data_IF_445444276989
#
_entry.id   IF_445444276989
#
_cell.length_a   1.000
_cell.length_b   1.000
_cell.length_c   1.000
_cell.angle_alpha   90.00
_cell.angle_beta   90.00
_cell.angle_gamma   90.00
#
_symmetry.space_group_name_H-M   'P 1'
#
loop_
_entity.id
_entity.type
_entity.pdbx_description
1 polymer ?
#
# COMPACT_ATOMS: atom_id res chain seq x y z
N UNK A 1 59.23 7.63 41.12
CA UNK A 1 57.29 7.55 41.62
C UNK A 1 56.90 7.91 40.77
N UNK A 2 56.12 7.81 39.77
CA UNK A 2 55.42 6.77 39.88
C UNK A 2 53.55 7.16 39.24
N UNK A 3 53.52 6.11 38.04
CA UNK A 3 52.22 5.87 37.33
C UNK A 3 51.64 6.92 36.44
N UNK A 4 51.41 6.91 35.20
CA UNK A 4 49.94 6.18 34.61
C UNK A 4 49.33 7.53 34.71
N UNK A 5 48.01 8.14 33.09
CA UNK A 5 47.56 7.35 33.03
C UNK A 5 46.76 8.08 31.27
N UNK A 6 46.59 6.76 30.46
CA UNK A 6 45.95 7.01 29.13
C UNK A 6 44.45 7.88 29.32
N UNK A 7 44.23 8.27 27.95
CA UNK A 7 42.79 8.56 27.54
C UNK A 7 42.53 8.42 26.15
N UNK A 8 42.30 7.62 25.44
CA UNK A 8 41.81 7.14 24.44
C UNK A 8 40.33 7.84 24.14
N UNK A 9 39.98 7.87 23.06
CA UNK A 9 38.52 8.16 22.72
C UNK A 9 38.31 8.91 21.44
N UNK A 10 38.78 8.26 19.85
CA UNK A 10 37.34 7.85 19.17
C UNK A 10 36.60 9.08 18.82
N UNK A 11 36.90 10.02 18.51
CA UNK A 11 35.63 10.86 17.64
C UNK A 11 35.22 10.16 16.70
N UNK A 12 34.48 9.34 16.52
CA UNK A 12 33.36 8.48 15.55
C UNK A 12 31.89 8.81 15.91
N UNK A 13 31.60 9.83 16.32
CA UNK A 13 29.98 10.37 16.60
C UNK A 13 29.15 11.40 15.64
N UNK A 14 29.04 11.11 14.29
CA UNK A 14 28.10 12.17 13.58
C UNK A 14 27.34 11.59 12.52
N UNK A 15 27.60 10.60 12.27
CA UNK A 15 27.02 9.92 10.55
C UNK A 15 25.86 9.08 10.66
N UNK A 16 25.63 8.61 12.08
CA UNK A 16 24.77 7.30 12.34
C UNK A 16 23.06 8.20 12.48
N UNK A 17 23.61 8.85 13.55
CA UNK A 17 22.05 9.72 14.11
C UNK A 17 21.43 10.19 12.31
N UNK A 18 21.78 10.42 11.47
CA UNK A 18 21.23 11.07 10.81
C UNK A 18 20.26 10.14 9.36
N UNK A 19 20.53 9.08 9.59
CA UNK A 19 20.16 8.05 8.54
C UNK A 19 18.59 7.31 9.80
N UNK A 20 18.93 7.21 10.65
CA UNK A 20 17.98 6.70 11.71
C UNK A 20 16.86 7.77 11.36
N UNK A 21 17.12 9.35 11.51
CA UNK A 21 15.73 10.03 11.33
C UNK A 21 15.48 10.30 9.81
N UNK A 22 16.12 10.29 9.10
CA UNK A 22 15.83 10.29 7.15
C UNK A 22 14.28 8.66 7.36
N UNK A 23 14.82 7.37 7.88
CA UNK A 23 13.85 6.52 7.82
C UNK A 23 12.77 6.88 8.68
N UNK A 24 12.54 7.26 9.81
CA UNK A 24 11.63 7.60 10.67
C UNK A 24 10.36 8.72 9.59
N UNK A 25 10.96 9.46 8.59
CA UNK A 25 10.30 9.84 7.97
C UNK A 25 9.43 9.44 6.97
N UNK A 26 10.01 8.29 6.13
CA UNK A 26 8.77 7.35 5.39
C UNK A 26 7.63 8.01 6.02
N UNK A 27 6.75 8.71 5.60
CA UNK A 27 5.32 8.57 6.06
C UNK A 27 4.97 7.36 6.03
N UNK A 28 4.74 6.69 7.27
CA UNK A 28 4.04 5.63 7.46
C UNK A 28 2.54 5.74 6.35
N UNK A 29 2.76 4.40 5.83
CA UNK A 29 1.63 3.72 4.58
C UNK A 29 0.23 4.34 5.44
N UNK A 30 -0.51 5.25 5.29
CA UNK A 30 -1.84 5.75 5.33
C UNK A 30 -3.00 4.26 5.21
N UNK A 31 -3.59 3.47 6.22
CA UNK A 31 -4.43 2.40 5.81
C UNK A 31 -6.01 2.84 5.87
N UNK A 32 -6.59 2.48 4.93
CA UNK A 32 -7.97 3.43 4.38
C UNK A 32 -8.78 2.29 5.21
N UNK A 33 -8.82 1.10 5.06
CA UNK A 33 -9.37 0.00 5.12
C UNK A 33 -8.56 -1.36 6.08
N UNK A 34 -8.80 -2.21 6.20
CA UNK A 34 -8.80 -2.83 6.64
C UNK A 34 -9.74 -4.62 7.55
N UNK A 35 -9.59 -5.57 6.71
CA UNK A 35 -10.79 -6.30 6.96
C UNK A 35 -10.43 -7.68 6.79
N UNK A 36 -11.27 -9.01 6.83
CA UNK A 36 -10.93 -10.02 7.11
C UNK A 36 -12.03 -11.06 5.99
N UNK A 37 -11.65 -11.87 4.97
CA UNK A 37 -12.87 -12.31 4.13
C UNK A 37 -12.33 -13.56 3.93
N UNK A 38 -13.23 -14.61 3.80
CA UNK A 38 -12.90 -16.26 3.03
C UNK A 38 -12.25 -15.95 1.32
N UNK A 39 -11.07 -16.97 1.41
CA UNK A 39 -10.55 -17.51 0.48
C UNK A 39 -8.96 -17.56 0.69
N UNK A 40 -8.61 -17.79 -0.77
CA UNK A 40 -6.88 -17.47 -0.39
C UNK A 40 -6.66 -16.17 -1.26
N UNK A 41 -5.42 -15.75 -1.14
CA UNK A 41 -4.80 -14.32 -1.69
C UNK A 41 -4.74 -14.50 -2.88
N UNK A 42 -4.52 -15.45 -3.80
CA UNK A 42 -5.02 -15.80 -4.86
C UNK A 42 -6.05 -15.59 -5.84
N UNK A 43 -6.95 -16.06 -4.77
CA UNK A 43 -8.49 -15.84 -5.43
C UNK A 43 -9.12 -14.73 -5.13
N UNK A 44 -9.09 -14.41 -4.20
CA UNK A 44 -8.86 -12.89 -4.00
C UNK A 44 -8.38 -11.82 -4.77
N UNK A 45 -7.16 -11.94 -5.10
CA UNK A 45 -6.36 -11.04 -6.46
C UNK A 45 -7.58 -10.95 -7.44
N UNK A 46 -7.62 -12.48 -7.86
CA UNK A 46 -8.11 -12.75 -9.45
C UNK A 46 -10.05 -11.79 -9.07
N UNK A 47 -10.80 -11.84 -8.06
CA UNK A 47 -12.09 -11.68 -7.75
C UNK A 47 -11.88 -10.11 -7.84
N UNK A 48 -10.71 -9.28 -7.35
CA UNK A 48 -10.64 -7.81 -7.12
C UNK A 48 -10.38 -7.63 -8.21
N UNK A 49 -9.20 -7.95 -9.48
CA UNK A 49 -9.42 -8.05 -10.35
C UNK A 49 -10.42 -7.89 -11.53
N UNK A 50 -11.02 -8.65 -11.65
CA UNK A 50 -12.70 -9.10 -12.51
C UNK A 50 -13.22 -8.07 -12.00
N UNK A 51 -13.71 -7.85 -10.94
CA UNK A 51 -14.49 -6.49 -10.12
C UNK A 51 -14.30 -5.21 -10.83
N UNK A 52 -13.18 -4.49 -10.72
CA UNK A 52 -12.44 -3.58 -10.89
C UNK A 52 -12.90 -3.56 -12.20
N UNK A 53 -12.28 -4.49 -13.17
CA UNK A 53 -12.51 -4.61 -14.56
C UNK A 53 -14.34 -4.56 -14.99
N UNK A 54 -15.37 -4.92 -14.14
CA UNK A 54 -16.67 -4.69 -14.44
C UNK A 54 -17.33 -3.49 -14.36
N UNK A 55 -16.52 -2.53 -13.56
CA UNK A 55 -17.11 -1.44 -13.04
C UNK A 55 -17.21 -0.65 -14.35
N UNK A 56 -16.53 -0.04 -15.30
CA UNK A 56 -16.74 0.29 -16.58
C UNK A 56 -15.49 0.56 -17.00
N UNK A 57 -15.37 2.06 -17.44
CA UNK A 57 -14.24 3.02 -17.96
C UNK A 57 -13.96 3.45 -16.60
N UNK A 58 -12.60 2.74 -15.62
CA UNK A 58 -12.84 2.74 -14.01
C UNK A 58 -11.87 3.49 -14.07
N UNK A 59 -12.18 5.09 -13.31
CA UNK A 59 -11.22 5.61 -12.67
C UNK A 59 -9.76 5.13 -11.74
N UNK A 60 -9.82 3.96 -11.73
CA UNK A 60 -9.38 2.73 -11.26
C UNK A 60 -8.83 1.50 -11.75
N UNK A 61 -7.37 1.18 -12.56
CA UNK A 61 -7.05 -0.06 -12.76
C UNK A 61 -6.86 -0.98 -11.79
N UNK A 62 -6.91 -2.45 -11.40
CA UNK A 62 -5.98 -3.05 -10.37
C UNK A 62 -5.15 -3.81 -10.69
N UNK A 63 -3.75 -4.03 -10.38
CA UNK A 63 -2.16 -4.99 -11.28
C UNK A 63 -1.91 -5.01 -10.25
N UNK A 64 -2.09 -6.90 -10.30
CA UNK A 64 -1.45 -7.72 -9.44
C UNK A 64 0.17 -7.49 -9.97
N UNK A 65 0.85 -7.11 -9.04
CA UNK A 65 2.46 -6.63 -9.39
C UNK A 65 3.75 -7.76 -9.04
N UNK A 66 3.13 -8.31 -7.44
CA UNK A 66 3.95 -9.11 -6.42
C UNK A 66 3.20 -9.82 -5.57
N UNK A 67 4.01 -11.24 -5.56
CA UNK A 67 2.97 -12.22 -4.56
C UNK A 67 3.89 -12.74 -4.04
N UNK A 68 4.14 -13.87 -2.79
CA UNK A 68 4.29 -15.02 -2.00
C UNK A 68 3.34 -16.23 -2.56
N UNK A 69 3.71 -17.54 -2.30
CA UNK A 69 2.47 -18.30 -2.09
C UNK A 69 1.28 -17.89 -1.39
N UNK A 70 1.89 -16.84 0.13
CA UNK A 70 1.10 -16.40 1.48
C UNK A 70 0.27 -15.09 0.75
N UNK A 71 0.60 -14.40 0.42
CA UNK A 71 0.45 -12.60 0.02
C UNK A 71 0.68 -12.20 -0.98
N UNK A 72 -0.30 -11.20 -1.72
CA UNK A 72 -0.55 -10.18 -2.89
C UNK A 72 -0.56 -9.70 -2.45
N UNK A 73 0.43 -8.63 -3.61
CA UNK A 73 0.33 -6.53 -3.27
C UNK A 73 -0.43 -6.57 -4.82
N UNK A 74 -1.39 -5.79 -4.99
CA UNK A 74 -1.80 -5.31 -6.11
C UNK A 74 -2.04 -3.99 -6.46
N UNK A 75 -1.27 -3.33 -7.14
CA UNK A 75 -1.52 -1.76 -7.43
C UNK A 75 -2.95 -0.68 -7.91
N UNK A 76 -3.17 0.00 -6.97
CA UNK A 76 -4.81 0.72 -7.54
C UNK A 76 -4.33 1.96 -8.35
N UNK A 77 -4.55 2.17 -9.60
CA UNK A 77 -4.21 3.21 -10.17
C UNK A 77 -5.48 3.97 -10.85
N UNK A 78 -5.48 5.26 -10.73
CA UNK A 78 -6.58 6.21 -11.92
C UNK A 78 -6.15 6.30 -13.04
N UNK A 79 -7.24 6.08 -14.16
CA UNK A 79 -6.54 5.85 -15.15
C UNK A 79 -7.65 7.44 -15.68
N UNK A 80 -6.89 8.52 -15.92
CA UNK A 80 -7.47 9.65 -17.08
C UNK A 80 -7.19 9.97 -18.45
N UNK A 81 -8.33 9.49 -19.26
CA UNK A 81 -7.98 9.93 -20.61
C UNK A 81 -8.50 11.32 -21.18
N UNK A 82 -7.50 12.28 -21.35
CA UNK A 82 -7.96 13.50 -21.81
C UNK A 82 -7.58 13.64 -23.00
N UNK A 83 -7.82 13.45 -24.52
CA UNK A 83 -7.68 13.50 -25.74
C UNK A 83 -6.70 12.17 -26.13
N UNK A 84 -5.63 12.52 -26.36
CA UNK A 84 -4.38 11.82 -26.68
C UNK A 84 -3.73 11.23 -25.63
N UNK A 85 -3.73 11.50 -24.07
CA UNK A 85 -3.14 11.53 -23.38
C UNK A 85 -3.75 10.77 -22.32
N UNK A 86 -3.25 10.02 -21.80
CA UNK A 86 -3.95 8.73 -20.56
C UNK A 86 -2.82 8.61 -19.73
N UNK A 87 -3.16 9.33 -18.66
CA UNK A 87 -2.59 9.78 -17.06
C UNK A 87 -3.14 8.49 -16.42
N UNK A 88 -2.20 7.89 -15.54
CA UNK A 88 -2.09 6.58 -14.91
C UNK A 88 -1.76 7.31 -13.63
N UNK A 89 -2.46 7.35 -12.38
CA UNK A 89 -1.89 8.38 -11.04
C UNK A 89 -2.31 6.35 -9.73
N UNK A 90 -1.29 6.28 -9.66
CA UNK A 90 -1.14 5.27 -8.40
C UNK A 90 -1.74 5.80 -7.28
N UNK A 91 -2.57 5.36 -6.39
CA UNK A 91 -3.83 6.03 -5.48
C UNK A 91 -3.02 5.03 -4.46
N UNK A 92 -2.84 4.07 -4.65
CA UNK A 92 -2.47 3.01 -3.33
C UNK A 92 -2.73 1.21 -3.75
N UNK A 93 -2.32 0.92 -2.56
CA UNK A 93 -1.84 -0.65 -2.67
C UNK A 93 -2.77 -1.19 -1.86
N UNK A 94 -3.55 -2.69 -2.51
CA UNK A 94 -3.95 -3.65 -1.59
C UNK A 94 -3.29 -4.82 -1.25
N UNK A 95 -2.56 -5.29 -0.24
CA UNK A 95 -2.04 -6.15 0.33
C UNK A 95 -2.77 -7.85 0.73
N UNK A 96 -2.70 -8.33 0.32
CA UNK A 96 -3.61 -9.58 0.71
C UNK A 96 -3.03 -10.74 1.21
N UNK A 97 -3.19 -11.30 2.86
CA UNK A 97 -2.06 -11.89 3.74
C UNK A 97 -2.90 -13.09 3.78
N UNK A 98 -2.47 -14.39 3.43
CA UNK A 98 -3.25 -15.78 3.74
C UNK A 98 -2.58 -16.28 5.31
N UNK A 99 -3.89 -16.63 5.87
CA UNK A 99 -4.23 -16.66 7.84
C UNK A 99 -4.36 -18.26 7.99
N UNK A 100 -4.08 -18.73 6.88
CA UNK A 100 -3.75 -20.34 6.64
C UNK A 100 -5.20 -21.33 7.02
N UNK A 101 -6.01 -20.58 7.64
CA UNK A 101 -7.28 -21.26 7.86
C UNK A 101 -8.75 -21.29 6.30
N UNK A 102 -7.72 -20.68 5.63
CA UNK A 102 -9.33 -20.37 4.48
C UNK A 102 -9.62 -18.98 4.66
N UNK A 103 -9.19 -18.12 5.06
CA UNK A 103 -9.30 -16.95 5.26
C UNK A 103 -8.15 -15.72 4.63
N UNK A 104 -8.10 -14.43 4.25
CA UNK A 104 -7.39 -13.64 3.88
C UNK A 104 -7.63 -12.63 4.90
N UNK A 105 -6.55 -11.53 5.28
CA UNK A 105 -6.65 -10.55 5.87
C UNK A 105 -6.04 -9.69 4.57
N UNK A 106 -6.70 -8.29 4.59
CA UNK A 106 -7.18 -7.11 3.14
C UNK A 106 -6.47 -6.22 3.91
N UNK A 107 -5.95 -5.32 3.64
CA UNK A 107 -5.40 -3.85 3.69
C UNK A 107 -5.27 -3.20 2.51
N UNK A 108 -5.64 -2.27 2.13
CA UNK A 108 -5.64 -1.17 1.83
C UNK A 108 -4.85 0.69 2.13
N UNK A 109 -4.14 0.92 1.52
CA UNK A 109 -3.23 1.47 1.98
C UNK A 109 -3.17 2.47 0.75
N UNK A 110 -3.11 3.65 1.10
CA UNK A 110 -3.02 5.15 0.06
C UNK A 110 -1.44 5.31 0.18
N UNK A 111 -1.19 5.07 -1.10
CA UNK A 111 0.03 6.37 -1.79
C UNK A 111 -0.20 7.94 -2.00
N UNK A 112 0.27 8.20 -0.93
CA UNK A 112 -0.40 9.70 -0.64
C UNK A 112 0.31 10.57 -2.15
N UNK A 113 -0.83 10.81 -2.93
CA UNK A 113 -0.08 11.64 -4.42
C UNK A 113 0.47 13.06 -4.30
N UNK A 114 1.58 13.58 -4.38
CA UNK A 114 2.06 14.78 -4.22
C UNK A 114 2.00 15.25 -5.56
N UNK A 115 0.52 16.08 -5.24
CA UNK A 115 0.42 17.00 -6.27
C UNK A 115 -1.32 17.94 -6.11
N UNK A 116 -1.85 18.78 -6.75
CA UNK A 116 -2.72 19.69 -6.30
C UNK A 116 -3.93 19.38 -6.37
N UNK A 117 -4.05 18.00 -6.84
CA UNK A 117 -5.60 17.52 -6.80
C UNK A 117 -5.91 15.57 -5.72
N UNK A 118 -4.70 16.25 -5.08
CA UNK A 118 -4.36 14.80 -3.79
C UNK A 118 -5.98 14.68 -3.26
N UNK A 119 -6.57 15.61 -2.78
CA UNK A 119 -7.89 15.62 -1.77
C UNK A 119 -9.04 14.55 -3.09
N UNK A 120 -9.03 15.13 -3.90
CA UNK A 120 -10.03 14.02 -4.72
C UNK A 120 -9.28 12.93 -5.21
N UNK A 121 -7.92 12.38 -5.14
CA UNK A 121 -7.91 11.01 -5.14
C UNK A 121 -7.74 10.04 -3.80
N UNK A 122 -7.69 10.87 -2.83
CA UNK A 122 -7.70 10.48 -1.76
C UNK A 122 -9.21 10.22 -1.58
N UNK A 123 -10.18 10.86 -1.79
CA UNK A 123 -11.47 10.26 -1.99
C UNK A 123 -12.02 9.52 -2.73
N UNK A 124 -11.42 9.59 -3.71
CA UNK A 124 -11.60 8.15 -5.02
C UNK A 124 -11.47 6.82 -4.32
N UNK A 125 -9.78 6.76 -4.02
CA UNK A 125 -9.45 5.67 -3.30
C UNK A 125 -10.28 4.88 -1.82
N UNK A 126 -10.86 6.15 -1.40
CA UNK A 126 -11.77 5.63 -0.04
C UNK A 126 -12.79 5.39 -0.78
N UNK A 127 -13.45 5.87 -1.43
CA UNK A 127 -14.76 5.28 -2.14
C UNK A 127 -14.93 3.84 -2.66
N UNK A 128 -13.38 4.05 -3.18
CA UNK A 128 -12.90 2.43 -3.86
C UNK A 128 -12.77 1.05 -2.70
N UNK A 129 -12.06 1.59 -1.84
CA UNK A 129 -12.01 0.36 -0.41
C UNK A 129 -13.25 0.27 0.27
N UNK A 130 -14.47 1.37 0.43
CA UNK A 130 -15.58 0.98 0.99
C UNK A 130 -16.46 0.51 -0.10
N UNK A 131 -16.35 0.47 -1.51
CA UNK A 131 -16.74 -0.76 -2.48
C UNK A 131 -16.73 -1.72 -2.78
N UNK A 132 -14.83 -2.13 -2.36
CA UNK A 132 -14.57 -3.40 -2.34
C UNK A 132 -15.16 -3.96 -0.43
N UNK A 133 -14.66 -3.19 0.40
CA UNK A 133 -15.06 -3.96 1.64
C UNK A 133 -16.39 -4.56 1.48
N UNK A 134 -17.79 -3.77 1.28
CA UNK A 134 -18.76 -4.12 0.97
C UNK A 134 -19.35 -5.72 0.22
N UNK A 135 -18.32 -5.83 -1.15
CA UNK A 135 -18.83 -6.46 -1.90
C UNK A 135 -17.94 -7.75 -1.43
N UNK A 136 -17.03 -7.89 -0.67
CA UNK A 136 -16.36 -8.91 -0.05
C UNK A 136 -17.12 -9.53 1.10
N UNK A 137 -17.70 -8.20 1.89
CA UNK A 137 -18.51 -8.85 3.41
C UNK A 137 -19.68 -9.64 2.58
N UNK A 138 -20.35 -8.70 2.05
CA UNK A 138 -21.75 -9.56 1.54
C UNK A 138 -21.32 -10.97 0.81
N UNK A 139 -20.48 -11.21 0.80
CA UNK A 139 -20.29 -12.53 0.28
C UNK A 139 -19.74 -13.44 1.38
N UNK A 140 -19.46 -13.46 2.28
CA UNK A 140 -18.95 -13.99 3.74
C UNK A 140 -20.30 -14.56 4.51
#
# INVERSE_FOLDING_TARGET
MGKTSNAGGSDSQSVDTNLKSELCNLKSPTTVAEFVTTGTARVLARAIEQWAQAQGPVTAIVVPWEGTATTMSMAVTSVRADGWAIEHTNLGTILLTDLGNGTTAVALTVDEPDRADKDRLLALFDRFARQLQRQFEAAS
#
